data_IF_673631581697
#
_entry.id   IF_673631581697
#
_cell.length_a   1.000
_cell.length_b   1.000
_cell.length_c   1.000
_cell.angle_alpha   90.00
_cell.angle_beta   90.00
_cell.angle_gamma   90.00
#
_symmetry.space_group_name_H-M   'P 1'
#
loop_
_entity.id
_entity.type
_entity.pdbx_description
1 polymer ?
#
# COMPACT_ATOMS: atom_id res chain seq x y z
N UNK A 1 -23.51 53.55 10.53
CA UNK A 1 -24.15 52.22 10.47
C UNK A 1 -22.73 51.29 10.24
N UNK A 2 -22.02 51.32 10.56
CA UNK A 2 -20.57 50.77 10.21
C UNK A 2 -20.34 49.53 11.23
N UNK A 3 -20.60 49.55 12.40
CA UNK A 3 -20.02 48.73 13.43
C UNK A 3 -21.12 47.61 13.92
N UNK A 4 -22.53 48.00 13.45
CA UNK A 4 -23.49 47.07 13.69
C UNK A 4 -23.43 45.96 12.02
N UNK A 5 -22.70 46.09 10.50
CA UNK A 5 -22.77 45.67 10.29
C UNK A 5 -21.47 44.53 10.53
N UNK A 6 -20.53 45.45 10.71
CA UNK A 6 -19.04 44.60 11.31
C UNK A 6 -18.92 43.57 12.40
N UNK A 7 -19.76 43.71 13.30
CA UNK A 7 -20.58 42.86 14.35
C UNK A 7 -21.30 41.69 14.13
N UNK A 8 -21.97 41.70 12.86
CA UNK A 8 -22.58 40.60 12.39
C UNK A 8 -22.40 39.91 11.49
N UNK A 9 -21.01 40.58 10.87
CA UNK A 9 -20.43 39.69 10.29
C UNK A 9 -19.30 38.60 10.60
N UNK A 10 -18.62 39.55 11.75
CA UNK A 10 -18.23 38.75 12.64
C UNK A 10 -18.57 37.20 13.12
N UNK A 11 -19.87 38.14 13.24
CA UNK A 11 -20.99 36.56 14.54
C UNK A 11 -20.94 35.66 13.30
N UNK A 12 -21.18 36.00 11.71
CA UNK A 12 -21.49 35.00 10.63
C UNK A 12 -20.15 34.26 10.56
N UNK A 13 -18.73 34.51 10.65
CA UNK A 13 -17.85 34.16 9.99
C UNK A 13 -17.17 33.27 11.27
N UNK A 14 -17.81 33.29 12.83
CA UNK A 14 -17.46 32.83 13.88
C UNK A 14 -18.73 31.59 13.66
N UNK A 15 -19.60 31.28 13.36
CA UNK A 15 -20.89 30.33 13.02
C UNK A 15 -20.46 29.45 11.63
N UNK A 16 -19.74 30.07 11.00
CA UNK A 16 -19.25 29.34 9.81
C UNK A 16 -18.05 28.10 9.94
N UNK A 17 -16.98 29.05 10.81
CA UNK A 17 -16.08 28.31 11.48
C UNK A 17 -16.58 27.53 12.53
N UNK A 18 -17.37 27.62 13.13
CA UNK A 18 -18.09 26.34 14.40
C UNK A 18 -18.49 25.44 13.44
N UNK A 19 -18.95 25.50 12.00
CA UNK A 19 -19.70 24.89 11.32
C UNK A 19 -18.69 23.56 10.52
N UNK A 20 -17.68 24.72 10.26
CA UNK A 20 -16.68 24.07 9.37
C UNK A 20 -15.88 23.01 10.50
N UNK A 21 -15.65 23.62 11.76
CA UNK A 21 -15.09 22.14 12.66
C UNK A 21 -16.10 21.63 13.44
N UNK A 22 -16.95 21.46 13.46
CA UNK A 22 -18.34 20.44 13.81
C UNK A 22 -18.09 19.28 12.81
N UNK A 23 -17.72 20.12 11.14
CA UNK A 23 -18.18 18.77 9.98
C UNK A 23 -16.62 18.33 9.87
N UNK A 24 -15.72 18.52 10.74
CA UNK A 24 -14.11 17.70 10.30
C UNK A 24 -14.45 17.01 11.46
N UNK A 25 -15.06 17.28 12.90
CA UNK A 25 -15.15 16.27 13.52
C UNK A 25 -16.02 15.25 13.56
N UNK A 26 -17.06 14.99 12.73
CA UNK A 26 -18.20 13.92 12.29
C UNK A 26 -17.75 13.31 10.75
N UNK A 27 -16.97 14.13 10.26
CA UNK A 27 -15.76 13.04 8.86
C UNK A 27 -15.14 12.17 10.22
N UNK A 28 -15.31 10.64 9.81
CA UNK A 28 -14.36 9.64 10.15
C UNK A 28 -12.86 9.98 10.11
N UNK A 29 -12.15 10.79 10.80
CA UNK A 29 -10.41 10.70 10.85
C UNK A 29 -10.04 9.33 10.47
N UNK A 30 -9.37 9.57 9.36
CA UNK A 30 -8.53 8.46 8.64
C UNK A 30 -7.26 7.88 10.20
N UNK A 31 -7.68 7.55 10.63
CA UNK A 31 -7.12 6.28 11.66
C UNK A 31 -7.15 5.07 11.72
N UNK A 32 -7.88 5.01 10.47
CA UNK A 32 -8.78 3.45 9.82
C UNK A 32 -6.93 3.38 9.13
N UNK A 33 -6.24 4.15 8.67
CA UNK A 33 -5.13 3.66 7.63
C UNK A 33 -4.20 2.65 8.45
N UNK A 34 -3.76 3.23 9.38
CA UNK A 34 -2.71 2.52 10.38
C UNK A 34 -2.92 1.10 11.16
N UNK A 35 -4.61 1.15 11.20
CA UNK A 35 -5.11 0.04 12.12
C UNK A 35 -5.43 -1.46 10.82
N UNK A 36 -5.96 -0.55 9.82
CA UNK A 36 -6.00 -1.59 8.57
C UNK A 36 -4.76 -1.99 7.65
N UNK A 37 -3.71 -1.21 7.92
CA UNK A 37 -2.22 -1.60 7.52
C UNK A 37 -1.72 -2.63 8.67
N UNK A 38 -1.78 -2.42 9.90
CA UNK A 38 -1.54 -3.44 10.89
C UNK A 38 -2.42 -4.85 10.81
N UNK A 39 -3.70 -4.28 10.45
CA UNK A 39 -4.94 -6.00 10.48
C UNK A 39 -4.49 -6.59 9.24
N UNK A 40 -4.11 -5.86 7.95
CA UNK A 40 -4.16 -6.80 6.73
C UNK A 40 -2.72 -7.37 6.35
N UNK A 41 -1.73 -6.85 7.34
CA UNK A 41 0.04 -7.81 7.76
C UNK A 41 -0.65 -8.83 8.19
N UNK A 42 -1.35 -8.85 9.33
CA UNK A 42 -1.71 -10.03 9.93
C UNK A 42 -2.48 -10.49 9.61
N UNK A 43 -3.76 -10.65 8.88
CA UNK A 43 -4.37 -11.51 8.00
C UNK A 43 -4.16 -12.25 6.85
N UNK A 44 -2.98 -11.63 6.29
CA UNK A 44 -2.43 -12.86 5.05
C UNK A 44 -1.60 -13.67 5.85
N UNK A 45 -0.87 -13.62 7.29
CA UNK A 45 -0.19 -14.88 7.61
C UNK A 45 -1.62 -15.61 8.55
N UNK A 46 -2.83 -15.65 8.49
CA UNK A 46 -3.75 -16.32 8.95
C UNK A 46 -4.53 -17.57 8.03
N UNK A 47 -4.15 -17.39 6.82
CA UNK A 47 -4.20 -18.64 5.57
C UNK A 47 -3.43 -19.97 6.01
N UNK A 48 -4.10 -21.08 6.38
CA UNK A 48 -3.48 -22.14 6.39
C UNK A 48 -2.49 -22.41 5.08
N UNK A 49 -1.15 -22.52 5.76
CA UNK A 49 -0.06 -23.03 5.46
C UNK A 49 -0.46 -24.53 4.37
N UNK A 50 -1.39 -24.84 5.03
CA UNK A 50 -0.97 -26.81 4.31
C UNK A 50 -1.65 -26.69 3.17
N UNK A 51 -2.64 -25.80 2.77
CA UNK A 51 -3.12 -25.54 1.27
C UNK A 51 -2.41 -24.54 0.07
N UNK A 52 -1.72 -24.07 0.37
CA UNK A 52 -1.10 -22.80 -0.13
C UNK A 52 0.21 -23.31 -0.98
N UNK A 53 1.15 -22.45 -1.46
CA UNK A 53 1.87 -22.70 -2.60
C UNK A 53 2.82 -21.42 -2.41
N UNK A 54 4.27 -21.61 -2.69
CA UNK A 54 5.20 -20.33 -3.29
C UNK A 54 5.64 -20.21 -4.53
N UNK A 55 5.30 -19.11 -4.82
CA UNK A 55 5.88 -19.26 -6.44
C UNK A 55 7.13 -18.55 -6.13
N UNK A 56 8.35 -19.73 -7.13
CA UNK A 56 9.78 -19.05 -6.82
C UNK A 56 10.47 -18.37 -8.53
N UNK A 57 10.28 -17.29 -9.11
CA UNK A 57 9.93 -16.83 -10.14
C UNK A 57 12.18 -16.24 -10.23
N UNK A 58 12.40 -17.25 -10.94
CA UNK A 58 13.89 -16.31 -11.38
C UNK A 58 13.60 -15.29 -12.91
N UNK A 59 14.17 -14.32 -12.84
CA UNK A 59 14.65 -13.48 -13.75
C UNK A 59 15.81 -12.69 -14.11
N UNK A 60 16.22 -12.60 -15.30
CA UNK A 60 17.27 -12.19 -15.98
C UNK A 60 17.11 -10.95 -17.25
N UNK A 61 17.53 -9.84 -17.10
CA UNK A 61 17.10 -8.51 -18.26
C UNK A 61 15.46 -8.45 -18.35
N UNK A 62 14.38 -9.10 -17.73
CA UNK A 62 13.14 -8.89 -18.05
C UNK A 62 12.51 -8.31 -16.86
N UNK A 63 12.54 -7.30 -16.43
CA UNK A 63 11.96 -6.53 -15.21
C UNK A 63 10.76 -6.18 -15.36
N UNK A 64 10.56 -5.78 -17.37
CA UNK A 64 9.09 -5.66 -17.41
C UNK A 64 8.38 -6.52 -17.43
N UNK A 65 8.28 -7.71 -18.01
CA UNK A 65 7.83 -8.74 -18.04
C UNK A 65 7.67 -9.62 -16.39
N UNK A 66 8.76 -9.66 -15.55
CA UNK A 66 8.59 -9.80 -14.23
C UNK A 66 7.67 -9.37 -13.24
N UNK A 67 7.20 -7.51 -13.50
CA UNK A 67 6.14 -6.84 -12.88
C UNK A 67 4.85 -7.25 -13.42
N UNK A 68 4.54 -7.84 -15.03
CA UNK A 68 3.62 -7.88 -15.42
C UNK A 68 2.82 -9.13 -15.07
N UNK A 69 4.10 -10.22 -15.06
CA UNK A 69 3.56 -11.61 -14.36
C UNK A 69 3.38 -11.33 -12.95
N UNK A 70 4.20 -10.63 -11.96
CA UNK A 70 3.90 -10.30 -10.29
C UNK A 70 2.55 -9.71 -10.46
N UNK A 71 1.83 -9.03 -11.35
CA UNK A 71 0.66 -9.01 -11.41
C UNK A 71 -0.68 -9.65 -11.61
N UNK A 72 -0.27 -10.55 -11.87
CA UNK A 72 -1.25 -12.04 -12.88
C UNK A 72 -0.93 -12.47 -11.81
N UNK A 73 -0.09 -12.81 -11.54
CA UNK A 73 0.56 -13.98 -10.33
C UNK A 73 -0.28 -13.82 -8.92
N UNK A 74 -0.55 -12.29 -8.29
CA UNK A 74 -0.56 -12.02 -6.79
C UNK A 74 -2.02 -12.45 -7.34
N UNK A 75 -2.81 -12.41 -7.75
CA UNK A 75 -4.13 -12.90 -7.76
C UNK A 75 -4.68 -14.65 -7.92
N UNK A 76 -3.32 -15.54 -8.02
CA UNK A 76 -3.58 -16.48 -8.02
C UNK A 76 -4.03 -17.15 -6.74
N UNK A 77 -5.45 -18.07 -6.79
CA UNK A 77 -5.40 -18.59 -5.49
C UNK A 77 -4.20 -19.57 -4.99
N UNK A 78 -4.59 -19.57 -3.55
CA UNK A 78 -3.95 -20.77 -2.62
C UNK A 78 -2.19 -20.01 -2.69
N UNK A 79 -1.77 -18.81 -3.59
CA UNK A 79 -0.67 -18.53 -3.50
C UNK A 79 -0.57 -17.70 -1.69
N UNK A 80 0.63 -18.30 -1.47
CA UNK A 80 1.06 -17.86 -0.09
C UNK A 80 2.25 -16.53 -0.14
N UNK A 81 3.19 -17.20 -1.26
CA UNK A 81 4.41 -15.80 -0.70
C UNK A 81 4.84 -16.39 -2.60
N UNK A 82 5.59 -15.41 -3.23
CA UNK A 82 6.68 -14.94 -4.11
C UNK A 82 8.19 -14.63 -3.62
N UNK A 83 8.53 -15.40 -3.80
CA UNK A 83 10.21 -15.56 -4.05
C UNK A 83 10.34 -15.15 -5.13
N UNK A 84 11.16 -13.92 -5.75
CA UNK A 84 11.64 -13.77 -7.27
C UNK A 84 13.41 -13.67 -6.72
N UNK A 85 13.82 -14.80 -7.77
CA UNK A 85 15.22 -14.66 -7.91
C UNK A 85 15.79 -13.79 -8.28
N UNK A 86 16.59 -12.84 -8.32
CA UNK A 86 17.06 -11.60 -9.37
C UNK A 86 18.30 -12.06 -9.95
N UNK A 87 18.64 -11.89 -11.10
CA UNK A 87 20.20 -12.22 -11.45
C UNK A 87 20.51 -11.62 -12.02
N UNK A 88 20.31 -10.06 -12.13
CA UNK A 88 20.43 -8.68 -12.63
C UNK A 88 21.90 -8.24 -11.84
N UNK A 89 22.52 -9.20 -11.97
CA UNK A 89 24.20 -8.44 -10.77
C UNK A 89 24.44 -7.22 -10.99
N UNK A 90 24.67 -6.63 -9.93
CA UNK A 90 24.94 -5.25 -10.09
C UNK A 90 23.56 -4.08 -10.14
N UNK A 91 22.85 -4.94 -10.81
CA UNK A 91 21.53 -3.98 -10.47
C UNK A 91 20.97 -3.98 -9.48
N UNK A 92 19.89 -3.12 -9.24
CA UNK A 92 18.98 -2.87 -8.02
C UNK A 92 17.79 -3.79 -8.70
N UNK A 93 17.13 -4.64 -7.48
CA UNK A 93 15.91 -5.01 -7.65
C UNK A 93 14.94 -4.45 -7.60
N UNK A 94 13.36 -4.62 -8.13
CA UNK A 94 12.18 -3.21 -8.68
C UNK A 94 11.71 -3.27 -7.53
N UNK A 95 12.27 -3.45 -6.12
CA UNK A 95 11.40 -3.58 -4.77
C UNK A 95 10.92 -2.58 -4.38
N UNK A 96 11.72 -1.56 -4.71
CA UNK A 96 10.73 -0.02 -4.39
C UNK A 96 9.97 0.16 -5.59
N UNK A 97 9.93 0.10 -6.55
CA UNK A 97 9.04 0.35 -7.75
C UNK A 97 7.68 -0.76 -7.34
N UNK A 98 8.32 -1.73 -7.06
CA UNK A 98 7.17 -2.83 -6.75
C UNK A 98 6.24 -2.30 -5.10
N UNK A 99 6.70 -1.85 -4.29
CA UNK A 99 6.50 -1.40 -2.64
C UNK A 99 5.46 -0.26 -3.29
N UNK A 100 5.91 0.58 -3.86
CA UNK A 100 5.03 1.84 -4.50
C UNK A 100 3.90 1.84 -5.08
N UNK A 101 3.81 0.74 -5.73
CA UNK A 101 2.07 0.10 -6.35
C UNK A 101 1.27 -0.62 -5.41
N UNK A 102 1.53 -0.75 -4.79
CA UNK A 102 0.95 -1.22 -3.46
C UNK A 102 -0.38 -0.84 -2.83
N UNK A 103 -1.24 -1.42 -2.24
CA UNK A 103 -1.41 -2.49 -1.47
C UNK A 103 -1.25 -3.74 -2.53
N UNK A 104 -0.41 -5.05 -2.21
CA UNK A 104 -0.16 -6.31 -2.52
C UNK A 104 -1.07 -6.80 -1.48
N UNK A 105 -1.51 -8.27 -2.48
CA UNK A 105 -2.92 -9.08 -1.57
C UNK A 105 -1.68 -10.25 -0.97
N UNK A 106 -0.12 -10.28 -1.18
CA UNK A 106 0.52 -11.55 -1.17
C UNK A 106 1.91 -11.11 -0.80
N UNK A 107 2.88 -11.43 0.17
CA UNK A 107 4.29 -10.62 -0.12
C UNK A 107 5.12 -11.50 -1.10
N UNK A 108 5.87 -10.52 -1.42
CA UNK A 108 6.54 -10.53 -2.26
C UNK A 108 8.46 -10.34 -2.11
N UNK A 109 9.29 -11.03 -2.38
CA UNK A 109 10.13 -10.92 -1.79
C UNK A 109 11.43 -11.01 -3.01
N UNK A 110 12.43 -10.19 -2.93
CA UNK A 110 13.34 -10.00 -4.10
C UNK A 110 14.89 -10.66 -3.46
N UNK A 111 15.69 -11.29 -3.71
CA UNK A 111 16.64 -12.17 -3.40
C UNK A 111 17.62 -12.09 -4.50
N UNK A 112 18.55 -11.16 -4.54
CA UNK A 112 19.57 -10.53 -4.94
C UNK A 112 20.57 -11.62 -5.10
N UNK A 113 21.42 -11.82 -6.61
CA UNK A 113 22.04 -13.24 -6.59
C UNK A 113 23.50 -12.09 -6.82
N UNK A 114 24.54 -12.67 -5.87
CA UNK A 114 26.11 -11.88 -6.37
C UNK A 114 26.81 -12.87 -7.26
N UNK A 115 26.07 -13.66 -8.00
CA UNK A 115 27.03 -14.67 -9.04
C UNK A 115 25.39 -15.27 -9.97
N UNK A 116 25.76 -15.57 -11.24
CA UNK A 116 25.38 -16.35 -11.90
C UNK A 116 25.78 -17.87 -11.83
N UNK A 117 24.89 -18.64 -11.52
CA UNK A 117 25.66 -19.93 -11.30
C UNK A 117 24.72 -20.98 -11.70
#
# INVERSE_FOLDING_TARGET
MGIRVLRLSLVVILVLLLVAGALTALLPSVKEDKMLMLRREIKSQGKSTMDSFTLIMQTYNRTDLLLKLLNHYQAVPNLHKVIVVWNNIGEKAPDELWNSLGPHPIPVIFKQQTANR
#
